data_IF_272643727505
#
_entry.id   IF_272643727505
#
_cell.length_a   1.000
_cell.length_b   1.000
_cell.length_c   1.000
_cell.angle_alpha   90.00
_cell.angle_beta   90.00
_cell.angle_gamma   90.00
#
_symmetry.space_group_name_H-M   'P 1'
#
loop_
_entity.id
_entity.type
_entity.pdbx_description
1 polymer ?
#
# COMPACT_ATOMS: atom_id res chain seq x y z
N UNK A 1 3.72 -1.03 0.69
CA UNK A 1 4.48 0.17 -0.14
C UNK A 1 3.21 1.31 0.77
N UNK A 2 3.93 2.52 0.12
CA UNK A 2 3.20 3.55 0.48
C UNK A 2 2.10 3.84 -0.60
N UNK A 3 1.08 4.27 -0.35
CA UNK A 3 -0.20 4.55 -1.42
C UNK A 3 0.18 5.64 -2.06
N UNK A 4 0.78 7.15 -1.30
CA UNK A 4 1.01 8.17 -1.87
C UNK A 4 2.42 7.66 -2.92
N UNK A 5 2.86 6.69 -3.08
CA UNK A 5 3.86 7.13 -3.94
C UNK A 5 3.05 6.95 -5.54
N UNK A 6 1.80 5.99 -5.48
CA UNK A 6 0.73 6.15 -6.74
C UNK A 6 0.21 6.72 -6.63
N UNK A 7 -0.19 8.11 -5.88
CA UNK A 7 -1.22 9.22 -6.19
C UNK A 7 -0.67 9.86 -6.78
N UNK A 8 0.84 10.63 -6.87
CA UNK A 8 1.67 11.33 -7.20
C UNK A 8 0.96 12.87 -6.96
N UNK A 9 0.68 13.44 -5.67
CA UNK A 9 0.20 14.32 -4.99
C UNK A 9 1.42 15.14 -4.59
N UNK A 10 0.87 16.44 -5.31
CA UNK A 10 2.41 17.81 -4.59
C UNK A 10 2.43 17.70 -3.05
N UNK A 11 1.54 17.34 -2.47
CA UNK A 11 1.41 16.71 -0.78
C UNK A 11 0.55 15.71 -0.78
N UNK A 12 1.19 14.31 0.13
CA UNK A 12 0.46 13.35 0.06
C UNK A 12 -0.60 13.29 1.32
N UNK A 13 -1.11 14.21 1.51
CA UNK A 13 -2.53 14.13 2.00
C UNK A 13 -3.66 13.82 1.40
N UNK A 14 -3.82 11.96 2.32
CA UNK A 14 -5.01 10.97 1.47
C UNK A 14 -4.72 10.19 2.21
N UNK A 15 -5.47 9.57 2.55
CA UNK A 15 -6.20 8.67 3.58
C UNK A 15 -6.85 7.37 2.72
N UNK A 16 -6.70 6.47 2.72
CA UNK A 16 -6.97 4.90 2.26
C UNK A 16 -8.31 4.36 3.60
N UNK A 17 -9.34 4.34 3.19
CA UNK A 17 -9.96 3.28 4.52
C UNK A 17 -10.10 2.24 3.53
N UNK A 18 -10.25 0.97 4.40
CA UNK A 18 -9.90 -0.85 3.99
C UNK A 18 -11.00 -1.14 4.88
N UNK A 19 -12.27 -1.42 4.35
CA UNK A 19 -13.42 -1.93 5.04
C UNK A 19 -13.47 -3.72 4.24
N UNK A 20 -13.56 -4.54 5.78
CA UNK A 20 -13.47 -6.14 5.66
C UNK A 20 -14.60 -6.41 5.19
N UNK A 21 -14.94 -6.98 4.45
CA UNK A 21 -15.77 -7.95 3.94
C UNK A 21 -16.04 -9.63 4.34
N UNK A 22 -14.98 -9.74 4.64
CA UNK A 22 -14.70 -10.83 5.73
C UNK A 22 -13.97 -11.03 7.20
N UNK A 23 -13.65 -12.06 8.04
CA UNK A 23 -12.95 -11.54 9.14
C UNK A 23 -11.63 -11.70 8.30
N UNK A 24 -10.56 -10.91 8.77
CA UNK A 24 -9.03 -11.42 8.32
C UNK A 24 -8.58 -11.43 9.49
N UNK A 25 -7.03 -12.18 9.80
CA UNK A 25 -6.30 -12.62 10.02
C UNK A 25 -4.88 -12.59 9.54
N UNK A 26 -3.62 -13.03 10.53
CA UNK A 26 -2.51 -13.21 9.71
C UNK A 26 -2.73 -14.39 8.77
N UNK A 27 -3.40 -15.47 8.88
CA UNK A 27 -3.52 -16.95 8.30
C UNK A 27 -4.00 -16.46 6.23
N UNK A 28 -5.02 -15.80 6.57
CA UNK A 28 -5.57 -15.33 5.56
C UNK A 28 -4.94 -13.71 5.06
N UNK A 29 -4.49 -13.71 5.58
CA UNK A 29 -3.56 -12.31 5.08
C UNK A 29 -4.34 -10.95 5.01
N UNK A 30 -4.40 -10.94 6.87
CA UNK A 30 -4.94 -9.27 7.12
C UNK A 30 -4.01 -8.32 6.76
N UNK A 31 -4.36 -7.10 7.08
CA UNK A 31 -2.93 -5.99 6.52
C UNK A 31 -2.09 -5.27 7.78
N UNK A 32 -1.18 -5.54 7.36
CA UNK A 32 -0.01 -5.20 8.45
C UNK A 32 0.43 -3.58 8.29
N UNK A 33 0.73 -2.83 9.00
CA UNK A 33 1.55 -1.53 9.31
C UNK A 33 2.76 -1.41 9.48
N UNK A 34 3.59 -0.44 9.50
CA UNK A 34 4.84 -0.40 10.50
C UNK A 34 4.42 0.99 10.95
N UNK A 35 4.09 1.03 12.07
CA UNK A 35 3.93 1.63 13.03
C UNK A 35 4.55 3.27 12.67
N UNK A 36 4.29 4.46 12.89
CA UNK A 36 4.90 5.38 13.32
C UNK A 36 5.19 5.82 11.56
N UNK A 37 5.35 5.11 10.42
CA UNK A 37 6.01 5.01 8.98
C UNK A 37 5.80 6.68 8.24
N UNK A 38 4.38 6.58 8.51
CA UNK A 38 4.03 7.86 7.67
C UNK A 38 4.72 9.14 8.44
N UNK A 39 4.78 9.74 9.48
CA UNK A 39 5.99 10.54 9.97
C UNK A 39 7.07 10.32 9.63
N UNK A 40 7.53 9.20 8.34
CA UNK A 40 8.90 9.86 7.98
C UNK A 40 8.97 9.66 6.59
N UNK A 41 8.05 9.84 5.85
CA UNK A 41 8.28 10.89 4.39
C UNK A 41 7.52 9.27 3.77
N UNK A 42 7.94 9.53 2.21
CA UNK A 42 7.85 8.88 1.15
C UNK A 42 9.14 7.77 1.19
N UNK A 43 9.67 7.07 1.12
CA UNK A 43 10.69 6.19 1.27
C UNK A 43 10.89 5.89 -0.45
N UNK A 44 12.09 5.06 -1.16
CA UNK A 44 11.83 4.96 -2.30
C UNK A 44 11.54 3.64 -2.92
N UNK A 45 10.66 3.70 -3.78
CA UNK A 45 10.34 2.61 -4.69
C UNK A 45 10.73 2.07 -5.74
N UNK A 46 10.49 0.88 -6.14
CA UNK A 46 11.32 0.25 -7.32
C UNK A 46 10.33 -1.28 -7.48
N UNK A 47 10.83 -1.91 -8.57
CA UNK A 47 9.92 -2.84 -9.31
C UNK A 47 9.81 -4.00 -8.28
N UNK A 48 9.02 -4.32 -7.82
CA UNK A 48 9.06 -5.77 -7.42
C UNK A 48 8.91 -7.30 -7.71
N UNK A 49 8.75 -7.11 -8.97
CA UNK A 49 8.44 -8.06 -9.88
C UNK A 49 7.17 -9.47 -9.75
N UNK A 50 6.49 -8.40 -8.60
CA UNK A 50 5.21 -9.43 -8.31
C UNK A 50 3.83 -9.03 -8.93
N UNK A 51 3.69 -10.18 -10.02
CA UNK A 51 1.97 -9.49 -11.16
C UNK A 51 0.92 -8.54 -10.26
N UNK A 52 0.63 -7.89 -10.51
CA UNK A 52 -0.52 -7.00 -10.25
C UNK A 52 0.29 -6.31 -8.75
N UNK A 53 1.82 -6.27 -8.81
CA UNK A 53 2.05 -5.62 -7.71
C UNK A 53 2.68 -4.84 -8.62
N UNK A 54 3.39 -3.29 -8.90
CA UNK A 54 3.82 -3.02 -9.95
C UNK A 54 5.29 -2.29 -9.32
N UNK A 55 5.16 -1.79 -8.08
CA UNK A 55 5.80 -1.32 -7.06
C UNK A 55 6.20 -1.70 -5.61
N UNK A 56 7.25 -1.35 -5.07
CA UNK A 56 7.09 -1.60 -3.73
C UNK A 56 8.78 -0.99 -2.93
N UNK A 57 8.56 -1.18 -2.03
CA UNK A 57 9.74 0.08 -0.95
C UNK A 57 11.29 -0.99 -1.43
N UNK A 58 12.41 -0.14 -1.93
CA UNK A 58 13.40 -0.66 -2.39
C UNK A 58 14.25 -1.36 -1.38
N UNK A 59 13.88 -1.18 0.00
CA UNK A 59 14.65 -1.70 0.96
C UNK A 59 14.29 -1.97 2.44
N UNK A 60 13.00 -2.23 2.38
CA UNK A 60 11.82 -2.88 3.10
C UNK A 60 12.61 -4.25 3.67
N UNK A 61 12.15 -3.93 4.47
CA UNK A 61 12.47 -5.13 6.17
C UNK A 61 13.85 -4.85 6.52
N UNK A 62 14.22 -3.46 6.68
CA UNK A 62 15.13 -2.92 7.93
C UNK A 62 14.85 -3.43 9.25
N UNK A 63 15.67 -3.22 10.22
CA UNK A 63 15.55 -2.99 11.58
C UNK A 63 14.27 -2.53 11.88
N UNK A 64 13.90 -1.25 11.83
CA UNK A 64 12.61 -0.17 12.07
C UNK A 64 11.61 -0.97 11.68
N UNK A 65 11.18 -1.27 10.22
CA UNK A 65 10.37 -2.18 9.88
C UNK A 65 9.75 -3.69 10.66
N UNK A 66 11.02 -4.16 10.88
CA UNK A 66 10.81 -5.63 11.92
C UNK A 66 10.21 -5.05 12.86
N UNK A 67 11.11 -4.13 13.89
CA UNK A 67 10.34 -4.17 15.15
C UNK A 67 9.27 -3.12 15.00
N UNK A 68 8.46 -2.64 13.99
CA UNK A 68 6.94 -1.74 14.22
C UNK A 68 6.26 -2.42 13.24
N UNK A 69 6.61 -3.44 12.20
CA UNK A 69 5.36 -4.08 11.68
C UNK A 69 4.49 -4.72 12.09
N UNK A 70 3.24 -4.16 12.68
CA UNK A 70 2.27 -5.07 13.46
C UNK A 70 0.66 -5.26 12.40
N UNK A 71 0.63 -6.89 12.55
CA UNK A 71 -0.68 -7.62 11.84
C UNK A 71 -2.03 -6.53 12.50
N UNK A 72 -2.53 -6.27 11.68
CA UNK A 72 -4.28 -5.81 12.16
C UNK A 72 -5.34 -6.69 11.83
N UNK A 73 -5.43 -7.41 12.44
CA UNK A 73 -6.77 -8.16 12.13
C UNK A 73 -8.15 -7.82 12.32
N UNK A 74 -9.01 -8.12 11.24
CA UNK A 74 -10.05 -7.47 11.53
C UNK A 74 -11.65 -8.41 11.00
N UNK A 75 -12.46 -7.97 11.81
CA UNK A 75 -14.00 -8.96 11.45
C UNK A 75 -14.22 -8.21 10.53
N UNK A 76 -15.05 -9.24 9.70
CA UNK A 76 -16.53 -8.46 8.96
C UNK A 76 -17.20 -7.35 9.09
N UNK A 77 -17.22 -5.95 8.32
CA UNK A 77 -17.52 -4.93 8.87
C UNK A 77 -16.73 -3.58 9.66
N UNK A 78 -15.54 -4.14 9.66
CA UNK A 78 -14.37 -3.17 10.40
C UNK A 78 -13.77 -2.84 8.78
N UNK A 79 -13.74 -1.20 9.70
CA UNK A 79 -13.43 -0.23 8.70
C UNK A 79 -11.43 0.19 8.98
N UNK A 80 -10.50 0.01 8.53
CA UNK A 80 -9.19 0.25 8.94
C UNK A 80 -9.02 1.39 8.31
N UNK A 81 -8.72 2.33 8.48
CA UNK A 81 -8.15 3.72 8.11
C UNK A 81 -6.30 3.97 7.94
N UNK A 82 -5.79 3.99 6.92
CA UNK A 82 -4.38 4.50 7.17
C UNK A 82 -3.90 5.92 6.12
N UNK A 83 -2.87 6.84 6.69
CA UNK A 83 -2.70 8.00 6.04
C UNK A 83 -1.42 7.33 4.71
N UNK A 84 -1.51 7.66 3.69
CA UNK A 84 -1.31 7.74 2.15
C UNK A 84 0.36 7.53 2.22
N UNK A 85 1.27 7.97 3.48
CA UNK A 85 2.47 7.78 3.44
C UNK A 85 2.51 6.42 5.02
N UNK A 86 1.47 6.05 5.33
CA UNK A 86 1.61 4.71 6.19
C UNK A 86 2.13 3.16 5.11
N UNK A 87 3.34 2.84 5.56
CA UNK A 87 4.09 1.70 4.92
C UNK A 87 2.89 0.28 5.83
N UNK A 88 2.36 0.11 4.47
CA UNK A 88 1.37 -1.41 4.65
C UNK A 88 1.43 -2.06 3.48
N UNK A 89 1.67 -3.54 4.03
CA UNK A 89 1.63 -4.93 3.00
C UNK A 89 0.15 -5.73 4.15
N UNK A 90 -0.05 -6.84 2.60
CA UNK A 90 -0.60 -7.43 3.12
C UNK A 90 0.09 -9.16 3.12
N UNK A 91 -0.13 -10.02 3.89
CA UNK A 91 0.40 -11.48 3.25
C UNK A 91 -0.36 -12.14 2.21
N UNK A 92 0.26 -13.47 1.96
CA UNK A 92 -0.48 -14.33 1.31
C UNK A 92 -1.78 -14.60 1.65
N UNK A 93 -2.77 -14.75 1.28
CA UNK A 93 -3.60 -16.20 1.88
C UNK A 93 -3.31 -17.46 1.65
N UNK A 94 -3.22 -18.04 2.90
CA UNK A 94 -2.73 -19.68 3.39
C UNK A 94 -3.59 -20.12 3.68
N UNK A 95 -5.07 -19.53 3.84
CA UNK A 95 -6.04 -20.48 4.43
C UNK A 95 -6.61 -21.59 3.25
N UNK A 96 -7.01 -22.82 3.67
CA UNK A 96 -7.75 -23.24 2.11
C UNK A 96 -9.04 -22.63 1.60
N UNK A 97 -9.68 -22.10 2.61
CA UNK A 97 -11.27 -21.55 1.94
C UNK A 97 -12.02 -20.86 2.79
N UNK A 98 -11.05 -19.69 2.83
CA UNK A 98 -11.48 -18.50 3.66
C UNK A 98 -11.15 -17.65 3.13
N UNK A 99 -11.75 -16.56 1.88
CA UNK A 99 -11.22 -15.79 0.81
C UNK A 99 -11.43 -14.28 1.70
N UNK A 100 -10.23 -13.69 1.71
CA UNK A 100 -10.28 -12.35 1.93
C UNK A 100 -11.01 -11.09 0.63
N UNK A 101 -11.94 -10.70 1.44
CA UNK A 101 -12.52 -9.29 0.71
C UNK A 101 -12.66 -8.18 1.01
N UNK A 102 -12.41 -7.17 0.58
CA UNK A 102 -12.49 -5.56 1.33
C UNK A 102 -12.96 -4.99 -0.44
N UNK A 103 -13.63 -3.88 0.26
CA UNK A 103 -13.39 -2.68 -0.42
C UNK A 103 -12.82 -1.36 0.03
N UNK A 104 -11.98 -0.94 -1.15
CA UNK A 104 -10.92 0.34 -1.04
C UNK A 104 -11.50 1.46 -1.08
N UNK A 105 -11.23 2.66 -0.02
CA UNK A 105 -11.56 3.92 -0.35
C UNK A 105 -10.93 5.06 -0.38
N UNK A 106 -10.60 5.63 -1.80
CA UNK A 106 -9.57 6.48 -1.19
C UNK A 106 -9.83 7.88 -1.03
N UNK A 107 -9.76 9.16 -0.17
CA UNK A 107 -9.86 9.98 0.13
C UNK A 107 -8.56 11.15 0.14
N UNK A 108 -8.83 12.27 -0.96
CA UNK A 108 -8.30 12.81 -1.03
C UNK A 108 -8.28 14.00 0.06
N UNK A 109 -7.53 14.96 0.74
CA UNK A 109 -7.71 16.17 0.70
C UNK A 109 -8.74 17.57 -0.13
N UNK A 110 -8.82 18.19 0.30
CA UNK A 110 -9.59 19.00 -0.59
C UNK A 110 -9.03 19.93 -1.83
N UNK A 111 -7.58 19.96 -1.30
CA UNK A 111 -6.63 21.33 -1.39
C UNK A 111 -5.26 20.33 -2.06
N UNK A 112 -5.72 18.80 -2.48
CA UNK A 112 -4.85 17.91 -3.11
C UNK A 112 -4.82 18.43 -4.31
N UNK A 113 -3.69 18.27 -4.74
CA UNK A 113 -3.12 18.24 -6.49
C UNK A 113 -2.15 17.38 -7.32
N UNK A 114 -3.22 16.55 -8.21
CA UNK A 114 -2.00 15.40 -8.68
C UNK A 114 -0.46 16.31 -9.78
N UNK A 115 0.39 15.63 -9.36
CA UNK A 115 1.51 15.92 -9.97
C UNK A 115 1.79 15.42 -11.38
N UNK A 116 0.89 16.38 -12.31
CA UNK A 116 1.06 15.61 -13.80
C UNK A 116 2.23 15.14 -14.32
N UNK A 117 3.42 15.80 -14.03
CA UNK A 117 4.64 15.52 -14.64
C UNK A 117 4.79 14.03 -13.81
N UNK A 118 5.10 14.10 -12.62
CA UNK A 118 5.32 12.71 -12.33
C UNK A 118 4.61 11.86 -12.32
N UNK A 119 2.69 12.01 -12.57
CA UNK A 119 2.20 10.80 -13.10
C UNK A 119 2.79 10.34 -14.28
N UNK A 120 3.02 11.37 -15.75
CA UNK A 120 3.35 10.71 -16.29
C UNK A 120 4.96 10.07 -16.66
N UNK A 121 5.79 10.44 -15.77
CA UNK A 121 6.86 9.81 -15.89
C UNK A 121 6.67 8.52 -15.17
N UNK A 122 5.84 8.11 -13.91
CA UNK A 122 5.46 7.15 -13.48
C UNK A 122 5.08 5.78 -15.01
N UNK A 123 3.60 6.71 -15.44
CA UNK A 123 3.15 5.97 -16.47
C UNK A 123 3.98 5.74 -17.37
N UNK A 124 5.29 6.38 -18.20
CA UNK A 124 6.09 5.68 -18.65
C UNK A 124 6.86 5.02 -18.88
N UNK A 125 7.78 5.05 -17.20
CA UNK A 125 8.67 4.15 -16.73
C UNK A 125 7.55 2.60 -16.70
N UNK A 126 6.30 2.78 -16.23
CA UNK A 126 5.97 1.53 -15.68
C UNK A 126 5.44 0.89 -17.42
N UNK A 127 5.38 1.49 -18.37
CA UNK A 127 5.27 0.88 -19.77
C UNK A 127 6.00 0.47 -20.13
N UNK A 128 7.46 1.25 -20.21
CA UNK A 128 8.56 0.26 -20.76
C UNK A 128 8.96 -0.68 -19.80
N UNK A 129 8.55 -0.91 -18.14
CA UNK A 129 8.96 -2.13 -17.19
C UNK A 129 8.07 -3.33 -18.07
N UNK A 130 6.60 -2.91 -18.72
CA UNK A 130 5.45 -3.73 -18.95
C UNK A 130 6.29 -4.38 -20.27
N UNK A 131 6.37 -3.76 -21.22
CA UNK A 131 6.73 -4.06 -22.21
C UNK A 131 8.31 -5.02 -22.57
N UNK A 132 9.02 -5.15 -21.57
CA UNK A 132 10.02 -6.52 -21.88
C UNK A 132 11.40 -5.47 -22.74
N UNK A 133 12.27 -4.85 -21.49
CA UNK A 133 13.21 -4.12 -21.98
C UNK A 133 14.22 -4.39 -20.59
N UNK A 134 13.87 -5.97 -20.25
CA UNK A 134 14.77 -6.68 -19.24
C UNK A 134 15.15 -7.89 -20.33
#
# INVERSE_FOLDING_TARGET
HQDGFYFKLDSPRALTMWLALNNTDEENGCVRYVTGSHLKGMREHSLTGTLGFSQGISDYGNEDDRLNEVPVPASKGDLIVHDSLTIHLAGKNLSENRPRRAIGFIFYSSDAKENSLEINEYKENLKSQQSGKI
#
